data_IF_896904697761
#
_entry.id   IF_896904697761
#
_cell.length_a   1.000
_cell.length_b   1.000
_cell.length_c   1.000
_cell.angle_alpha   90.00
_cell.angle_beta   90.00
_cell.angle_gamma   90.00
#
_symmetry.space_group_name_H-M   'P 1'
#
loop_
_entity.id
_entity.type
_entity.pdbx_description
1 polymer ?
#
# COMPACT_ATOMS: atom_id res chain seq x y z
N UNK A 1 8.16 7.72 -10.01
CA UNK A 1 7.25 7.41 -8.81
C UNK A 1 7.45 7.95 -7.49
N UNK A 2 6.75 8.39 -6.80
CA UNK A 2 6.76 8.61 -5.76
C UNK A 2 5.65 7.98 -4.66
N UNK A 3 6.32 6.92 -3.19
CA UNK A 3 5.20 6.81 -2.19
C UNK A 3 5.88 7.81 -1.32
N UNK A 4 4.65 7.88 -0.12
CA UNK A 4 4.76 8.20 1.55
C UNK A 4 3.87 7.26 2.13
N UNK A 5 4.63 6.66 3.08
CA UNK A 5 4.07 5.54 3.59
C UNK A 5 3.88 5.54 5.11
N UNK A 6 2.59 6.26 5.52
CA UNK A 6 2.47 6.28 6.73
C UNK A 6 2.05 4.79 8.26
N UNK A 7 1.97 5.27 9.00
CA UNK A 7 1.85 4.07 9.98
C UNK A 7 0.24 3.39 9.16
N UNK A 8 -0.27 4.22 8.89
CA UNK A 8 -1.63 3.73 8.78
C UNK A 8 -2.22 4.43 7.26
N UNK A 9 -1.97 4.72 6.60
CA UNK A 9 -2.04 5.28 5.41
C UNK A 9 -0.86 5.53 4.74
N UNK A 10 -1.51 5.17 3.74
CA UNK A 10 -0.17 5.32 2.33
C UNK A 10 -1.18 6.52 0.94
N UNK A 11 0.35 6.60 0.48
CA UNK A 11 -0.20 7.57 -0.73
C UNK A 11 1.27 7.16 -1.96
N UNK A 12 0.80 7.06 -3.32
CA UNK A 12 1.39 7.05 -4.07
C UNK A 12 0.95 7.97 -5.23
N UNK A 13 1.40 8.08 -5.84
CA UNK A 13 1.94 8.99 -7.20
C UNK A 13 2.33 9.09 -8.26
N UNK A 14 2.34 8.34 -9.44
CA UNK A 14 2.87 8.06 -10.45
C UNK A 14 2.55 9.07 -11.49
N UNK A 15 3.32 9.34 -12.71
CA UNK A 15 3.43 10.31 -13.83
C UNK A 15 4.05 9.80 -14.70
N UNK A 16 3.46 9.99 -16.07
CA UNK A 16 4.27 9.54 -17.15
C UNK A 16 3.74 10.54 -17.95
N UNK A 17 4.15 10.83 -19.43
CA UNK A 17 3.84 12.46 -20.60
C UNK A 17 2.49 12.09 -20.86
N UNK A 18 1.74 11.32 -20.58
CA UNK A 18 0.46 11.18 -20.57
C UNK A 18 -0.70 10.65 -19.72
N UNK A 19 0.22 9.82 -18.70
CA UNK A 19 -0.75 9.57 -17.60
C UNK A 19 -0.06 10.13 -16.13
N UNK A 20 -1.36 10.21 -14.94
CA UNK A 20 -0.86 10.64 -13.89
C UNK A 20 -2.38 9.59 -13.11
N UNK A 21 -1.42 9.20 -12.17
CA UNK A 21 -1.86 7.97 -10.95
C UNK A 21 -1.81 8.39 -9.93
N UNK A 22 -3.17 8.77 -8.84
CA UNK A 22 -3.09 8.82 -7.69
C UNK A 22 -3.57 7.98 -6.90
N UNK A 23 -3.13 7.32 -5.93
CA UNK A 23 -3.57 6.33 -4.91
C UNK A 23 -3.19 6.56 -3.26
N UNK A 24 -4.40 7.18 -2.95
CA UNK A 24 -4.38 6.99 -0.59
C UNK A 24 -5.75 5.90 -1.14
N UNK A 25 -4.41 5.26 0.21
CA UNK A 25 -4.99 4.22 1.01
C UNK A 25 -5.22 4.69 2.65
N UNK A 26 -5.93 3.96 3.31
CA UNK A 26 -6.38 4.33 5.19
C UNK A 26 -7.07 3.06 5.09
N UNK A 27 -5.81 2.62 6.19
CA UNK A 27 -5.94 1.22 6.89
C UNK A 27 -6.24 1.76 8.19
N UNK A 28 -6.83 2.71 8.73
CA UNK A 28 -6.81 3.34 10.19
C UNK A 28 -7.53 2.89 10.64
N UNK A 29 -8.96 2.02 10.33
CA UNK A 29 -9.68 1.22 11.11
C UNK A 29 -9.39 -0.37 11.17
N UNK A 30 -8.11 -0.87 10.82
CA UNK A 30 -7.35 -1.96 10.68
C UNK A 30 -5.99 -1.90 11.95
N UNK A 31 -5.90 -3.03 12.98
CA UNK A 31 -4.68 -3.12 13.02
C UNK A 31 -3.87 -4.33 12.24
N UNK A 32 -2.38 -3.57 11.69
CA UNK A 32 -1.54 -4.17 11.48
C UNK A 32 -1.82 -5.90 11.54
N UNK A 33 -2.04 -7.05 10.67
CA UNK A 33 -1.19 -8.09 10.71
C UNK A 33 0.04 -8.43 10.58
N UNK A 34 0.69 -8.94 11.46
CA UNK A 34 1.90 -9.60 11.05
C UNK A 34 1.59 -11.13 10.74
N UNK A 35 2.34 -11.42 9.54
CA UNK A 35 2.65 -13.14 9.54
C UNK A 35 3.32 -12.97 9.56
N UNK A 36 3.82 -14.44 10.41
CA UNK A 36 5.06 -15.46 9.91
C UNK A 36 5.31 -15.84 8.88
N UNK A 37 6.51 -15.36 8.73
CA UNK A 37 7.22 -15.81 7.48
C UNK A 37 8.48 -16.53 7.78
N UNK A 38 7.67 -17.95 7.13
CA UNK A 38 9.09 -18.88 7.18
C UNK A 38 10.65 -18.61 6.45
N UNK A 39 11.68 -18.54 7.32
CA UNK A 39 12.93 -18.99 7.25
C UNK A 39 13.16 -20.59 7.12
N UNK A 40 12.77 -21.51 6.09
CA UNK A 40 13.49 -22.55 5.71
C UNK A 40 14.61 -23.14 6.03
N UNK A 41 15.81 -22.08 5.59
CA UNK A 41 17.08 -22.33 5.71
C UNK A 41 17.51 -22.60 7.31
N UNK A 42 16.83 -21.68 8.05
CA UNK A 42 16.54 -21.62 9.66
C UNK A 42 15.81 -22.24 10.40
N UNK A 43 15.04 -22.86 9.72
CA UNK A 43 13.78 -23.95 10.66
C UNK A 43 12.66 -22.82 11.22
N UNK A 44 12.48 -21.54 11.43
CA UNK A 44 11.92 -20.88 12.07
C UNK A 44 10.89 -19.83 11.00
N UNK A 45 10.48 -19.02 12.14
CA UNK A 45 9.56 -17.94 11.30
C UNK A 45 9.50 -16.65 11.90
N UNK A 46 10.23 -15.63 10.82
CA UNK A 46 10.40 -14.36 11.26
C UNK A 46 9.15 -13.56 10.80
N UNK A 47 8.92 -12.56 12.29
CA UNK A 47 7.83 -11.24 11.85
C UNK A 47 8.22 -10.36 11.30
N UNK A 48 8.64 -10.24 9.64
CA UNK A 48 8.80 -9.52 8.65
C UNK A 48 8.10 -9.14 7.78
N UNK A 49 6.97 -9.84 8.38
CA UNK A 49 6.21 -9.42 7.08
C UNK A 49 4.48 -8.85 7.46
N UNK A 50 4.54 -7.25 7.21
CA UNK A 50 3.83 -6.02 8.06
C UNK A 50 2.82 -5.63 6.68
N UNK A 51 1.36 -6.38 7.47
CA UNK A 51 -0.02 -6.32 6.45
C UNK A 51 -1.12 -5.47 6.86
N UNK A 52 -1.40 -4.40 5.97
CA UNK A 52 -2.05 -3.86 6.06
C UNK A 52 -3.85 -4.34 5.74
N UNK A 53 -4.45 -5.25 6.08
CA UNK A 53 -4.98 -5.90 5.31
C UNK A 53 -6.69 -5.92 5.45
N UNK A 54 -6.97 -4.92 4.22
CA UNK A 54 -8.77 -4.36 4.06
C UNK A 54 -8.82 -3.05 4.48
N UNK A 55 -7.81 -2.19 3.81
CA UNK A 55 -8.14 -0.63 3.98
C UNK A 55 -9.01 -0.57 3.07
N UNK A 56 -9.47 0.67 2.91
CA UNK A 56 -9.80 1.58 1.90
C UNK A 56 -9.25 2.16 0.91
N UNK A 57 -9.06 2.16 -0.57
CA UNK A 57 -8.39 2.90 -1.31
C UNK A 57 -9.33 3.54 -2.50
N UNK A 58 -8.95 5.19 -2.38
CA UNK A 58 -9.12 6.08 -3.44
C UNK A 58 -8.61 6.27 -4.93
N UNK A 59 -8.37 6.11 -5.83
CA UNK A 59 -7.67 5.97 -6.89
C UNK A 59 -8.37 7.15 -7.83
N UNK A 60 -7.58 7.61 -8.42
CA UNK A 60 -7.66 8.79 -9.46
C UNK A 60 -6.60 8.21 -10.58
N UNK A 61 -6.88 8.35 -11.58
CA UNK A 61 -6.36 8.49 -12.97
C UNK A 61 -6.62 9.93 -14.29
N UNK A 62 -5.77 10.30 -14.13
CA UNK A 62 -5.63 11.53 -15.08
C UNK A 62 -4.65 11.01 -16.80
N UNK A 63 -5.40 11.05 -17.85
CA UNK A 63 -5.28 11.12 -19.24
C UNK A 63 -5.02 13.00 -19.79
N UNK A 64 -3.75 13.48 -20.02
CA UNK A 64 -3.04 14.83 -19.50
C UNK A 64 -3.83 15.94 -19.37
N UNK A 65 -4.01 15.06 -17.58
CA UNK A 65 -4.50 16.08 -16.81
C UNK A 65 -6.30 15.86 -16.72
N UNK A 66 -6.66 15.77 -17.71
CA UNK A 66 -8.14 15.29 -17.52
C UNK A 66 -8.32 14.05 -16.84
N UNK A 67 -9.24 13.86 -15.42
CA UNK A 67 -9.79 12.87 -14.74
C UNK A 67 -10.45 11.97 -15.98
N UNK A 68 -9.72 10.93 -16.07
CA UNK A 68 -10.67 9.81 -16.66
C UNK A 68 -10.91 8.60 -15.72
N UNK A 69 -9.94 8.33 -14.22
CA UNK A 69 -11.31 7.63 -13.61
C UNK A 69 -10.80 7.92 -12.02
N UNK A 70 -12.29 7.82 -11.42
CA UNK A 70 -12.15 8.49 -9.59
C UNK A 70 -13.03 7.66 -8.99
N UNK A 71 -12.55 6.37 -8.34
CA UNK A 71 -12.91 5.73 -7.59
C UNK A 71 -12.24 5.12 -6.56
N UNK A 72 -13.60 4.61 -5.82
CA UNK A 72 -13.26 3.92 -4.32
C UNK A 72 -13.21 2.22 -4.02
N UNK A 73 -12.10 1.50 -3.61
CA UNK A 73 -12.24 0.25 -2.75
C UNK A 73 -12.87 -0.07 -1.37
N UNK A 74 -12.99 -0.42 -1.00
CA UNK A 74 -13.82 -1.13 0.37
C UNK A 74 -12.60 -2.15 0.69
N UNK A 75 -11.66 -2.42 -0.30
CA UNK A 75 -10.74 -3.76 -0.02
C UNK A 75 -9.59 -3.22 -0.34
N UNK A 76 -8.54 -2.93 0.22
CA UNK A 76 -7.17 -2.62 -0.34
C UNK A 76 -5.87 -3.75 0.51
N UNK A 77 -4.93 -3.82 0.16
CA UNK A 77 -3.67 -4.14 0.93
C UNK A 77 -2.54 -3.63 0.61
N UNK A 78 -1.88 -3.52 1.83
CA UNK A 78 -0.34 -2.76 1.91
C UNK A 78 0.25 -3.70 2.47
N UNK A 79 1.17 -4.04 2.02
CA UNK A 79 2.55 -5.09 1.80
C UNK A 79 3.86 -4.33 2.12
N UNK A 80 4.29 -4.25 2.97
CA UNK A 80 5.86 -3.67 3.17
C UNK A 80 7.23 -4.59 3.25
N UNK A 81 7.91 -4.77 2.04
CA UNK A 81 8.42 -6.04 2.16
C UNK A 81 9.91 -6.17 2.55
N UNK A 82 9.74 -5.11 3.72
CA UNK A 82 11.54 -4.95 4.40
C UNK A 82 11.04 -5.15 6.30
N UNK A 83 12.28 -5.59 6.55
CA UNK A 83 12.03 -5.27 8.27
C UNK A 83 12.34 -3.38 8.44
N UNK A 84 11.24 -3.20 9.23
CA UNK A 84 11.53 -1.65 9.73
C UNK A 84 12.65 -1.55 10.64
N UNK A 85 13.52 -1.19 10.21
CA UNK A 85 14.44 -0.71 11.12
C UNK A 85 14.07 0.21 11.83
N UNK A 86 13.57 -0.65 13.11
CA UNK A 86 13.14 0.80 14.03
C UNK A 86 14.04 2.08 14.51
#
# INVERSE_FOLDING_TARGET
>A
MRSDIGDRTWRLRATSLRYQIELHGDGTHLEPHTLPVPLPAERCNVDTDFEHLGGRLRCVVKDFGRVIFDGESEIAGLEVGNLPTG
#
